data_IF_779975472208
#
_entry.id   IF_779975472208
#
_cell.length_a   1.000
_cell.length_b   1.000
_cell.length_c   1.000
_cell.angle_alpha   90.00
_cell.angle_beta   90.00
_cell.angle_gamma   90.00
#
_symmetry.space_group_name_H-M   'P 1'
#
loop_
_entity.id
_entity.type
_entity.pdbx_description
1 polymer ?
#
# COMPACT_ATOMS: atom_id res chain seq x y z
N UNK A 1 -9.06 26.36 -6.59
CA UNK A 1 -9.40 25.07 -6.65
C UNK A 1 -10.09 24.56 -8.09
N UNK A 2 -9.55 24.15 -8.74
CA UNK A 2 -10.69 23.96 -9.88
C UNK A 2 -11.55 23.03 -9.81
N UNK A 3 -12.89 23.88 -9.86
CA UNK A 3 -14.18 22.79 -9.99
C UNK A 3 -14.34 21.28 -10.16
N UNK A 4 -13.35 21.49 -11.76
CA UNK A 4 -13.45 20.00 -12.14
C UNK A 4 -12.30 18.72 -11.56
N UNK A 5 -11.62 18.95 -10.47
CA UNK A 5 -10.52 17.75 -9.82
C UNK A 5 -11.70 16.92 -9.04
N UNK A 6 -11.75 15.53 -9.42
CA UNK A 6 -12.71 14.51 -8.58
C UNK A 6 -11.95 14.77 -7.19
N UNK A 7 -12.63 15.16 -6.38
CA UNK A 7 -12.37 14.94 -4.56
C UNK A 7 -12.18 13.69 -4.07
N UNK A 8 -11.22 13.24 -3.49
CA UNK A 8 -10.69 12.05 -3.11
C UNK A 8 -10.40 12.35 -1.53
N UNK A 9 -11.36 11.53 -1.09
CA UNK A 9 -11.69 10.88 0.50
C UNK A 9 -10.72 9.81 0.63
N UNK A 10 -9.48 10.15 2.03
CA UNK A 10 -8.84 8.96 1.96
C UNK A 10 -8.72 9.31 3.75
N UNK A 11 -8.88 8.47 4.30
CA UNK A 11 -9.04 8.35 6.21
C UNK A 11 -10.45 8.93 6.57
N UNK A 12 -11.63 8.51 6.03
CA UNK A 12 -12.41 9.61 6.66
C UNK A 12 -12.44 9.42 8.05
N UNK A 13 -12.60 11.02 8.92
CA UNK A 13 -12.83 10.73 10.13
C UNK A 13 -14.28 10.57 10.36
N UNK A 14 -14.80 9.53 10.96
CA UNK A 14 -16.61 9.13 10.80
C UNK A 14 -16.85 10.52 11.88
N UNK A 15 -15.98 10.65 13.17
CA UNK A 15 -16.43 11.54 14.54
C UNK A 15 -16.76 12.65 13.97
N UNK A 16 -15.97 13.21 13.31
CA UNK A 16 -16.08 14.59 12.61
C UNK A 16 -16.65 14.71 11.52
N UNK A 17 -17.30 13.60 10.94
CA UNK A 17 -18.35 14.16 9.85
C UNK A 17 -19.69 13.71 10.83
N UNK A 18 -19.87 13.05 12.08
CA UNK A 18 -21.13 13.18 12.61
C UNK A 18 -21.46 14.63 12.91
N UNK A 19 -20.19 15.08 13.73
CA UNK A 19 -20.45 16.26 14.43
C UNK A 19 -20.45 17.47 13.01
N UNK A 20 -20.41 17.63 12.11
CA UNK A 20 -20.63 18.33 11.10
C UNK A 20 -21.95 18.17 10.33
N UNK A 21 -22.38 16.81 10.18
CA UNK A 21 -23.65 16.71 9.56
C UNK A 21 -24.68 16.83 11.15
N UNK A 22 -24.50 17.11 12.56
CA UNK A 22 -25.75 17.11 13.02
C UNK A 22 -26.10 15.72 13.22
N UNK A 23 -25.57 14.69 13.01
CA UNK A 23 -26.63 13.63 12.88
C UNK A 23 -25.34 12.40 13.25
N UNK A 24 -26.40 11.45 14.26
CA UNK A 24 -24.99 9.85 14.15
C UNK A 24 -25.15 9.48 13.06
N UNK A 25 -23.69 8.74 12.85
CA UNK A 25 -23.41 8.23 11.63
C UNK A 25 -23.04 6.86 12.32
N UNK A 26 -23.65 5.95 11.34
CA UNK A 26 -23.50 4.46 11.77
C UNK A 26 -21.87 4.01 11.00
N UNK A 27 -21.16 3.13 11.79
CA UNK A 27 -19.77 2.87 11.44
C UNK A 27 -19.82 1.66 10.42
N UNK A 28 -20.33 2.54 8.75
CA UNK A 28 -20.86 1.31 7.78
C UNK A 28 -20.57 1.50 6.87
N UNK A 29 -19.75 1.26 5.87
CA UNK A 29 -19.59 1.55 4.22
C UNK A 29 -20.48 1.22 3.48
N UNK A 30 -21.19 1.13 2.53
CA UNK A 30 -22.02 0.70 2.01
C UNK A 30 -21.29 0.68 0.56
N UNK A 31 -20.94 -0.35 -0.27
CA UNK A 31 -20.58 0.05 -1.44
C UNK A 31 -21.56 -0.73 -2.58
N UNK A 32 -21.77 0.12 -3.69
CA UNK A 32 -22.59 -0.49 -4.68
C UNK A 32 -21.66 -1.64 -5.63
N UNK A 33 -21.98 -2.77 -5.42
CA UNK A 33 -21.52 -3.76 -6.12
C UNK A 33 -21.85 -3.97 -7.25
N UNK A 34 -23.82 -4.69 -6.84
CA UNK A 34 -24.29 -5.16 -7.95
C UNK A 34 -25.82 -4.15 -8.42
N UNK A 35 -25.96 -2.80 -8.90
CA UNK A 35 -26.48 -2.10 -8.78
C UNK A 35 -26.97 -1.95 -10.30
N UNK A 36 -27.90 -2.53 -10.53
CA UNK A 36 -28.42 -2.13 -12.36
C UNK A 36 -28.26 -0.44 -12.88
N UNK A 37 -27.67 -0.47 -14.01
CA UNK A 37 -27.38 0.78 -14.27
C UNK A 37 -26.40 1.81 -13.14
N UNK A 38 -25.78 1.22 -12.66
CA UNK A 38 -24.23 1.89 -12.11
C UNK A 38 -22.99 2.60 -13.28
N UNK A 39 -22.79 3.88 -13.57
CA UNK A 39 -22.53 4.22 -14.62
C UNK A 39 -21.21 5.05 -13.38
N UNK A 40 -21.10 4.64 -12.03
CA UNK A 40 -19.99 5.51 -12.40
C UNK A 40 -18.47 5.00 -11.79
N UNK A 41 -17.60 5.46 -12.53
CA UNK A 41 -16.29 5.03 -12.59
C UNK A 41 -15.46 4.53 -11.05
N UNK A 42 -15.59 3.25 -10.97
CA UNK A 42 -14.59 3.26 -9.57
C UNK A 42 -13.22 2.73 -10.44
N UNK A 43 -12.48 4.08 -9.70
CA UNK A 43 -10.91 4.28 -10.38
C UNK A 43 -9.84 3.00 -9.64
N UNK A 44 -10.56 2.34 -8.38
CA UNK A 44 -9.84 1.18 -7.64
C UNK A 44 -9.63 -0.03 -8.22
N UNK A 45 -8.98 -0.46 -9.86
CA UNK A 45 -9.17 -1.70 -9.94
C UNK A 45 -7.73 -2.13 -9.49
N UNK A 46 -8.28 -3.55 -8.87
CA UNK A 46 -7.36 -4.44 -8.13
C UNK A 46 -6.01 -4.76 -9.32
N UNK A 47 -5.00 -3.84 -8.80
CA UNK A 47 -4.14 -4.41 -9.07
C UNK A 47 -3.65 -5.50 -9.65
N UNK A 48 -3.85 -6.27 -10.13
CA UNK A 48 -3.18 -7.91 -10.55
C UNK A 48 -1.54 -8.35 -9.64
N UNK A 49 -1.45 -8.66 -8.44
CA UNK A 49 -0.84 -9.27 -7.41
C UNK A 49 0.24 -10.00 -8.29
N UNK A 50 1.05 -9.49 -9.21
CA UNK A 50 1.59 -10.49 -10.85
C UNK A 50 2.48 -10.88 -9.91
N UNK A 51 3.12 -12.23 -9.95
CA UNK A 51 4.14 -12.80 -9.64
C UNK A 51 5.24 -12.33 -9.36
N UNK A 52 5.70 -11.37 -10.54
CA UNK A 52 6.85 -10.59 -10.74
C UNK A 52 6.90 -9.55 -9.79
N UNK A 53 5.94 -9.15 -8.73
CA UNK A 53 6.84 -7.92 -7.77
C UNK A 53 7.64 -8.96 -6.64
N UNK A 54 7.43 -10.40 -6.78
CA UNK A 54 8.48 -11.14 -5.78
C UNK A 54 9.35 -11.25 -6.43
N UNK A 55 10.15 -11.12 -7.54
CA UNK A 55 11.07 -11.30 -8.02
C UNK A 55 12.20 -10.06 -7.59
N UNK A 56 11.64 -9.01 -7.70
CA UNK A 56 12.53 -7.55 -6.85
C UNK A 56 12.13 -7.90 -5.56
N UNK A 57 11.85 -8.39 -4.73
CA UNK A 57 11.95 -8.79 -3.36
C UNK A 57 13.21 -9.85 -2.88
N UNK A 58 12.91 -10.87 -4.12
CA UNK A 58 13.64 -12.05 -4.04
C UNK A 58 15.46 -11.34 -4.46
N UNK A 59 15.30 -10.28 -5.28
CA UNK A 59 16.32 -10.04 -5.83
C UNK A 59 17.48 -9.35 -4.09
N UNK A 60 16.63 -8.24 -3.95
CA UNK A 60 16.96 -7.37 -2.56
C UNK A 60 17.17 -8.35 -1.34
N UNK A 61 16.73 -9.63 -0.53
CA UNK A 61 17.47 -10.39 -0.21
C UNK A 61 18.49 -11.34 -0.25
N UNK A 62 18.71 -11.95 -1.63
CA UNK A 62 19.93 -12.24 -1.79
C UNK A 62 20.94 -11.47 -1.86
N UNK A 63 20.98 -10.42 -2.68
CA UNK A 63 21.96 -9.12 -2.30
C UNK A 63 22.10 -8.74 -1.01
N UNK A 64 21.40 -8.53 -0.16
CA UNK A 64 21.64 -8.01 0.91
C UNK A 64 22.33 -9.44 1.51
N UNK A 65 21.85 -10.63 1.86
CA UNK A 65 22.95 -12.08 2.55
C UNK A 65 23.90 -11.93 1.55
N UNK A 66 24.15 -11.76 0.33
CA UNK A 66 25.88 -11.71 -0.44
C UNK A 66 26.71 -11.06 0.11
N UNK A 67 26.25 -9.74 0.08
CA UNK A 67 27.08 -8.45 1.05
C UNK A 67 27.51 -8.70 2.33
N UNK A 68 26.53 -9.27 2.71
CA UNK A 68 26.58 -9.55 4.97
C UNK A 68 27.65 -10.56 4.97
N UNK A 69 28.03 -11.65 4.05
CA UNK A 69 28.59 -12.89 3.55
C UNK A 69 29.78 -12.46 3.55
N UNK A 70 30.10 -11.45 2.33
CA UNK A 70 31.23 -11.28 1.80
C UNK A 70 31.73 -10.41 3.14
N UNK A 71 31.56 -9.66 3.97
CA UNK A 71 31.82 -8.44 4.87
C UNK A 71 32.05 -9.51 5.64
N UNK A 72 31.45 -10.51 6.49
CA UNK A 72 32.27 -11.50 7.38
C UNK A 72 32.82 -12.23 6.84
N UNK A 73 33.45 -13.01 6.21
CA UNK A 73 34.46 -13.42 5.04
C UNK A 73 35.46 -13.17 5.53
N UNK A 74 35.25 -11.72 4.41
CA UNK A 74 36.96 -10.43 4.80
C UNK A 74 36.57 -10.10 6.47
N UNK A 75 36.36 -9.83 6.97
CA UNK A 75 36.49 -9.82 8.78
C UNK A 75 37.06 -10.80 9.12
N UNK A 76 36.57 -12.17 8.95
CA UNK A 76 37.06 -13.70 9.50
C UNK A 76 38.75 -13.65 8.88
N UNK A 77 38.77 -13.77 7.66
CA UNK A 77 39.53 -13.84 7.13
C UNK A 77 41.02 -12.43 7.66
N UNK A 78 40.81 -11.74 7.73
CA UNK A 78 41.66 -10.40 8.26
C UNK A 78 41.67 -10.74 9.64
N UNK A 79 41.09 -11.38 10.49
CA UNK A 79 41.16 -11.52 11.91
C UNK A 79 42.08 -13.19 12.04
N UNK A 80 41.93 -13.80 11.13
CA UNK A 80 42.96 -15.27 11.14
C UNK A 80 44.63 -14.88 10.54
N UNK A 81 44.28 -14.03 9.54
CA UNK A 81 45.68 -13.50 9.22
C UNK A 81 46.34 -12.31 9.83
N UNK A 82 45.68 -11.55 11.08
CA UNK A 82 46.34 -11.10 12.13
C UNK A 82 46.80 -11.60 13.51
#
# INVERSE_FOLDING_TARGET
QRADAPIRFQNINTAALADMLEHSLIPVVLQPENVPRYNLPQPWVPIPLSAQKHQGYALQWFTMAGVFLGLMSWIAYRQYRR
#
